data_IF_314388269332
#
_entry.id   IF_314388269332
#
_cell.length_a   1.000
_cell.length_b   1.000
_cell.length_c   1.000
_cell.angle_alpha   90.00
_cell.angle_beta   90.00
_cell.angle_gamma   90.00
#
_symmetry.space_group_name_H-M   'P 1'
#
loop_
_entity.id
_entity.type
_entity.pdbx_description
1 polymer ?
#
# COMPACT_ATOMS: atom_id res chain seq x y z
N UNK A 1 44.08 35.15 -44.87
CA UNK A 1 43.53 36.15 -45.13
C UNK A 1 42.12 36.66 -44.20
N UNK A 2 42.07 37.60 -43.83
CA UNK A 2 40.90 38.37 -43.43
C UNK A 2 40.75 37.79 -42.00
N UNK A 3 40.88 38.77 -40.98
CA UNK A 3 40.02 39.51 -40.44
C UNK A 3 39.52 40.58 -40.70
N UNK A 4 38.60 40.26 -39.39
CA UNK A 4 37.60 41.60 -39.04
C UNK A 4 37.40 41.85 -37.45
N UNK A 5 38.21 42.88 -36.89
CA UNK A 5 38.10 43.28 -35.84
C UNK A 5 36.84 44.39 -35.85
N UNK A 6 36.18 43.97 -34.60
CA UNK A 6 35.72 45.39 -33.98
C UNK A 6 34.84 45.40 -33.01
N UNK A 7 35.11 46.31 -32.52
CA UNK A 7 35.75 46.92 -31.06
C UNK A 7 34.54 47.78 -29.96
N UNK A 8 34.53 47.01 -28.78
CA UNK A 8 33.65 48.47 -27.73
C UNK A 8 32.41 48.47 -27.90
N UNK A 9 31.44 48.01 -26.55
CA UNK A 9 31.33 48.53 -25.52
C UNK A 9 30.76 48.31 -24.18
N UNK A 10 31.15 48.56 -23.24
CA UNK A 10 30.42 48.24 -21.67
C UNK A 10 29.94 49.61 -21.80
N UNK A 11 28.44 48.53 -20.98
CA UNK A 11 27.42 49.42 -20.31
C UNK A 11 26.67 48.15 -19.28
N UNK A 12 27.78 48.52 -18.09
CA UNK A 12 26.89 48.97 -16.50
C UNK A 12 25.62 48.85 -16.53
N UNK A 13 25.43 48.72 -15.24
CA UNK A 13 24.44 48.89 -14.23
C UNK A 13 23.40 47.80 -14.39
N UNK A 14 23.09 46.90 -12.31
CA UNK A 14 22.60 45.89 -11.98
C UNK A 14 20.61 45.88 -12.27
N UNK A 15 20.45 45.21 -12.12
CA UNK A 15 18.92 44.43 -12.51
C UNK A 15 18.71 43.29 -11.83
N UNK A 16 18.64 43.48 -10.42
CA UNK A 16 17.92 42.02 -9.47
C UNK A 16 16.30 41.70 -9.58
N UNK A 17 16.01 41.17 -10.79
CA UNK A 17 14.36 40.64 -10.86
C UNK A 17 14.04 40.12 -10.12
N UNK A 18 13.37 40.81 -8.90
CA UNK A 18 12.52 39.40 -7.82
C UNK A 18 10.97 38.97 -8.35
N UNK A 19 10.78 38.63 -9.72
CA UNK A 19 9.50 38.50 -10.28
C UNK A 19 9.46 36.92 -10.70
N UNK A 20 10.59 36.10 -10.22
CA UNK A 20 10.22 34.62 -10.98
C UNK A 20 9.92 33.78 -9.95
N UNK A 21 10.17 33.87 -8.44
CA UNK A 21 10.01 32.60 -7.68
C UNK A 21 8.71 32.43 -6.55
N UNK A 22 7.56 33.19 -7.35
CA UNK A 22 6.41 32.48 -6.98
C UNK A 22 5.43 31.40 -7.73
N UNK A 23 5.98 31.26 -9.12
CA UNK A 23 5.42 30.31 -9.82
C UNK A 23 5.96 28.83 -9.52
N UNK A 24 7.25 28.45 -9.05
CA UNK A 24 7.34 27.33 -8.85
C UNK A 24 7.26 26.37 -7.40
N UNK A 25 6.86 27.11 -5.67
CA UNK A 25 5.95 26.53 -5.13
C UNK A 25 4.50 26.00 -4.99
N UNK A 26 3.59 26.25 -5.33
CA UNK A 26 2.43 26.29 -5.46
C UNK A 26 2.07 24.64 -5.85
N UNK A 27 3.07 24.27 -6.87
CA UNK A 27 2.67 23.02 -7.49
C UNK A 27 3.64 21.81 -6.14
N UNK A 28 4.87 22.86 -5.70
CA UNK A 28 5.58 21.52 -4.75
C UNK A 28 5.26 20.86 -3.45
N UNK A 29 3.95 22.07 -3.03
CA UNK A 29 3.13 22.25 -1.38
C UNK A 29 2.50 21.28 -1.65
N UNK A 30 1.55 20.95 -3.14
CA UNK A 30 0.23 20.38 -3.37
C UNK A 30 0.70 18.60 -3.69
N UNK A 31 1.97 18.47 -4.26
CA UNK A 31 2.58 17.15 -4.44
C UNK A 31 3.37 16.42 -3.03
N UNK A 32 3.73 17.43 -2.21
CA UNK A 32 4.40 17.32 -1.00
C UNK A 32 3.35 16.39 -0.24
N UNK A 33 2.55 17.23 0.10
CA UNK A 33 1.02 17.06 0.87
C UNK A 33 0.20 15.75 0.72
N UNK A 34 0.45 15.42 -0.30
CA UNK A 34 -0.17 14.21 -1.33
C UNK A 34 0.57 13.27 -1.22
N UNK A 35 2.14 13.49 -0.98
CA UNK A 35 3.11 12.28 -0.81
C UNK A 35 3.04 11.92 0.46
N UNK A 36 2.96 12.68 1.35
CA UNK A 36 2.86 12.90 2.66
C UNK A 36 2.01 12.18 3.33
N UNK A 37 0.10 12.73 2.83
CA UNK A 37 -0.68 11.70 2.87
C UNK A 37 -0.66 10.19 2.52
N UNK A 38 -0.26 10.15 1.17
CA UNK A 38 -0.09 8.55 0.71
C UNK A 38 0.82 7.69 1.53
N UNK A 39 1.95 8.06 2.13
CA UNK A 39 2.50 8.13 2.74
C UNK A 39 2.39 7.19 4.17
N UNK A 40 1.70 8.41 4.85
CA UNK A 40 0.70 8.23 6.47
C UNK A 40 -0.12 6.95 5.87
N UNK A 41 -0.81 6.99 4.79
CA UNK A 41 -1.74 5.82 4.49
C UNK A 41 -1.18 4.73 4.24
N UNK A 42 -0.19 4.36 4.30
CA UNK A 42 0.94 2.96 4.00
C UNK A 42 1.80 2.60 5.19
N UNK A 43 1.41 3.39 6.04
CA UNK A 43 2.15 2.82 7.27
C UNK A 43 2.00 1.52 8.25
N UNK A 44 2.45 1.17 9.57
CA UNK A 44 1.89 0.61 10.07
C UNK A 44 0.46 1.07 10.61
N UNK A 45 -0.38 0.21 10.97
CA UNK A 45 -1.87 0.77 11.92
C UNK A 45 -1.26 1.52 13.35
N UNK A 46 -2.06 2.85 13.82
CA UNK A 46 -2.46 3.04 15.06
C UNK A 46 -2.84 2.09 15.32
N UNK A 47 -3.22 2.57 16.57
CA UNK A 47 -4.14 2.00 17.89
C UNK A 47 -5.38 1.81 17.37
N UNK A 48 -6.08 3.31 16.79
CA UNK A 48 -6.92 3.71 16.56
C UNK A 48 -7.56 3.00 15.25
N UNK A 49 -6.79 3.24 14.67
CA UNK A 49 -6.88 2.03 12.98
C UNK A 49 -7.01 0.62 13.35
N UNK A 50 -6.20 0.51 14.60
CA UNK A 50 -6.64 -1.00 14.91
C UNK A 50 -7.77 -1.46 15.60
N UNK A 51 -8.31 -0.93 15.98
CA UNK A 51 -9.68 -1.03 16.93
C UNK A 51 -10.87 -0.57 16.19
N UNK A 52 -10.75 0.54 14.52
CA UNK A 52 -11.93 0.25 14.04
C UNK A 52 -11.73 -0.25 12.71
N UNK A 53 -10.38 -1.42 12.29
CA UNK A 53 -10.80 -2.31 11.34
C UNK A 53 -10.96 -3.27 11.93
N UNK A 54 -9.66 -3.83 12.90
CA UNK A 54 -9.90 -5.35 13.03
C UNK A 54 -10.85 -5.62 13.85
N UNK A 55 -11.99 -5.11 14.48
CA UNK A 55 -12.93 -5.60 15.41
C UNK A 55 -14.05 -6.55 14.26
N UNK A 56 -14.32 -6.46 13.30
CA UNK A 56 -14.99 -6.98 12.00
C UNK A 56 -14.16 -8.54 11.89
N UNK A 57 -13.02 -8.07 11.55
CA UNK A 57 -12.06 -9.11 10.70
C UNK A 57 -11.96 -10.45 12.09
N UNK A 58 -12.19 -9.62 13.95
CA UNK A 58 -11.66 -10.52 14.76
C UNK A 58 -13.20 -11.30 15.05
N UNK A 59 -14.22 -10.75 14.36
CA UNK A 59 -16.00 -11.37 14.66
C UNK A 59 -15.98 -12.30 13.68
N UNK A 60 -15.15 -12.15 12.81
CA UNK A 60 -15.38 -13.10 11.44
C UNK A 60 -14.24 -14.36 11.44
N UNK A 61 -13.98 -14.22 12.57
CA UNK A 61 -12.60 -15.21 13.09
C UNK A 61 -11.10 -15.20 12.70
N UNK A 62 -10.91 -14.21 12.16
CA UNK A 62 -9.54 -13.51 12.66
C UNK A 62 -9.09 -13.51 14.10
N UNK A 63 -7.72 -13.98 14.09
CA UNK A 63 -7.03 -13.58 15.00
C UNK A 63 -5.39 -13.17 15.17
N UNK A 64 -5.21 -12.16 16.19
CA UNK A 64 -3.88 -11.52 16.39
C UNK A 64 -3.03 -12.75 17.10
N UNK A 65 -1.85 -12.42 15.99
CA UNK A 65 -0.81 -13.39 16.36
C UNK A 65 0.32 -12.80 17.60
N UNK A 66 0.31 -13.98 18.73
CA UNK A 66 0.93 -13.23 19.95
C UNK A 66 2.75 -12.46 19.41
N UNK A 67 3.09 -13.52 18.93
CA UNK A 67 4.72 -13.58 18.45
C UNK A 67 4.98 -12.65 17.65
N UNK A 68 4.13 -12.15 16.55
CA UNK A 68 4.40 -11.57 15.35
C UNK A 68 3.25 -9.99 15.24
N UNK A 69 3.33 -9.37 14.76
CA UNK A 69 2.03 -8.13 14.23
C UNK A 69 1.59 -8.85 13.14
N UNK A 70 0.44 -9.75 13.10
CA UNK A 70 0.29 -10.20 12.15
C UNK A 70 -1.24 -10.67 12.44
N UNK A 71 -2.11 -11.12 11.52
CA UNK A 71 -3.36 -11.55 11.56
C UNK A 71 -3.30 -12.71 10.84
N UNK A 72 -4.11 -13.73 11.45
CA UNK A 72 -4.26 -15.15 11.29
C UNK A 72 -5.83 -15.67 11.22
N UNK A 73 -5.80 -16.54 9.98
CA UNK A 73 -7.12 -17.50 9.71
C UNK A 73 -7.33 -18.63 9.13
N UNK A 74 -7.27 -19.60 9.78
CA UNK A 74 -8.18 -20.94 9.09
C UNK A 74 -9.44 -21.11 8.07
N UNK A 75 -9.11 -21.08 6.72
CA UNK A 75 -10.12 -21.54 5.95
C UNK A 75 -10.33 -23.10 5.55
N UNK A 76 -12.10 -23.90 5.78
CA UNK A 76 -12.12 -24.97 5.38
C UNK A 76 -13.27 -24.98 4.59
N UNK A 77 -12.84 -25.86 3.63
CA UNK A 77 -13.93 -25.68 1.98
C UNK A 77 -14.52 -27.35 2.26
N UNK A 78 -15.26 -27.55 1.45
CA UNK A 78 -15.23 -29.14 1.05
C UNK A 78 -14.67 -29.82 0.57
N UNK A 79 -13.44 -29.41 -0.39
CA UNK A 79 -12.40 -30.25 -1.13
C UNK A 79 -11.48 -29.27 -1.64
N UNK A 80 -10.47 -29.95 -1.98
CA UNK A 80 -9.19 -28.85 -2.89
C UNK A 80 -9.97 -28.31 -3.92
N UNK A 81 -10.35 -28.58 -4.90
CA UNK A 81 -10.91 -27.83 -5.92
C UNK A 81 -11.42 -26.28 -5.53
N UNK A 82 -12.54 -26.64 -4.56
CA UNK A 82 -12.64 -25.28 -4.05
C UNK A 82 -12.11 -24.68 -3.15
N UNK A 83 -10.97 -25.28 -2.63
CA UNK A 83 -9.75 -24.31 -1.61
C UNK A 83 -8.85 -23.53 -3.06
N UNK A 84 -8.39 -24.38 -3.81
CA UNK A 84 -7.97 -23.89 -4.96
C UNK A 84 -8.19 -22.76 -5.67
N UNK A 85 -9.95 -22.87 -6.10
CA UNK A 85 -10.72 -22.02 -6.37
C UNK A 85 -10.58 -20.60 -5.38
N UNK A 86 -11.09 -20.70 -4.51
CA UNK A 86 -10.95 -19.86 -3.73
C UNK A 86 -9.21 -18.77 -3.39
N UNK A 87 -8.27 -19.92 -3.78
CA UNK A 87 -7.05 -19.52 -3.61
C UNK A 87 -6.40 -18.58 -4.89
N UNK A 88 -7.05 -19.28 -5.97
CA UNK A 88 -6.68 -18.31 -7.42
C UNK A 88 -7.19 -17.27 -7.03
N UNK A 89 -8.17 -16.51 -6.58
CA UNK A 89 -9.03 -14.94 -6.31
C UNK A 89 -7.89 -14.75 -5.51
N UNK A 90 -7.63 -15.12 -4.74
CA UNK A 90 -6.58 -14.15 -3.76
C UNK A 90 -5.34 -13.89 -4.67
N UNK A 91 -4.99 -14.63 -4.99
CA UNK A 91 -3.67 -14.36 -5.53
C UNK A 91 -3.79 -13.24 -6.72
N UNK A 92 -5.14 -13.73 -7.67
CA UNK A 92 -4.90 -12.66 -8.50
C UNK A 92 -5.02 -11.16 -7.81
N UNK A 93 -6.14 -10.90 -6.51
CA UNK A 93 -6.02 -9.78 -6.12
C UNK A 93 -4.91 -9.42 -5.20
N UNK A 94 -3.47 -10.13 -4.97
CA UNK A 94 -2.78 -9.86 -4.18
C UNK A 94 -1.76 -9.30 -5.34
N UNK A 95 -1.68 -9.95 -6.57
CA UNK A 95 -0.35 -8.99 -7.23
C UNK A 95 -1.24 -7.53 -8.23
N UNK A 96 -2.94 -7.54 -7.94
CA UNK A 96 -3.31 -6.28 -7.69
C UNK A 96 -3.05 -5.48 -7.09
N UNK A 97 -3.01 -5.92 -5.96
CA UNK A 97 -2.86 -5.21 -4.68
C UNK A 97 -1.09 -4.96 -4.62
N UNK A 98 0.00 -5.54 -4.93
CA UNK A 98 1.40 -5.43 -4.87
C UNK A 98 1.21 -6.10 -3.06
N UNK A 99 0.60 -6.98 -2.53
CA UNK A 99 0.40 -7.67 -1.00
C UNK A 99 0.40 -8.94 -1.42
N UNK A 100 0.97 -9.53 -1.06
CA UNK A 100 0.95 -10.90 -0.72
C UNK A 100 0.70 -12.08 0.25
N UNK A 101 -0.01 -13.02 0.59
CA UNK A 101 -0.57 -13.55 1.99
C UNK A 101 0.87 -14.38 2.41
N UNK A 102 0.75 -14.44 3.27
CA UNK A 102 1.73 -15.76 3.58
C UNK A 102 1.14 -17.02 4.13
N UNK A 103 0.59 -18.58 2.99
CA UNK A 103 -0.15 -19.25 3.54
C UNK A 103 0.20 -20.68 3.32
N UNK A 104 -0.42 -22.00 4.07
CA UNK A 104 -0.47 -22.84 3.57
C UNK A 104 -1.23 -23.87 3.55
N UNK A 105 -1.18 -24.62 2.42
CA UNK A 105 -2.61 -25.32 1.98
C UNK A 105 -2.39 -26.89 2.05
N UNK A 106 -3.26 -27.47 2.99
CA UNK A 106 -3.19 -29.00 2.70
C UNK A 106 -5.09 -29.72 2.08
N UNK A 107 -5.31 -30.26 1.23
CA UNK A 107 -6.30 -30.37 1.04
C UNK A 107 -7.33 -29.21 0.84
N UNK A 108 -8.78 -29.37 1.71
CA UNK A 108 -9.63 -28.49 1.94
C UNK A 108 -9.23 -27.30 2.56
N UNK A 109 -8.07 -27.39 3.63
CA UNK A 109 -7.65 -26.24 4.39
C UNK A 109 -6.53 -25.58 4.06
N UNK A 110 -7.13 -24.22 4.16
CA UNK A 110 -5.93 -23.30 3.75
C UNK A 110 -5.87 -22.16 4.81
N UNK A 111 -4.39 -21.88 5.24
CA UNK A 111 -3.91 -21.09 6.36
C UNK A 111 -3.50 -20.11 6.10
N UNK A 112 -4.10 -18.87 6.40
CA UNK A 112 -3.84 -17.23 5.80
C UNK A 112 -3.27 -16.51 7.22
N UNK A 113 -1.98 -16.28 6.93
CA UNK A 113 -1.43 -15.35 7.46
C UNK A 113 -0.80 -13.80 6.84
N UNK A 114 -1.77 -12.72 7.43
CA UNK A 114 -1.25 -11.30 6.66
C UNK A 114 -0.50 -10.63 7.97
N UNK A 115 0.48 -9.85 7.42
CA UNK A 115 1.43 -8.58 7.86
C UNK A 115 2.18 -8.36 6.72
N UNK A 116 2.42 -6.68 6.91
CA UNK A 116 3.51 -6.12 5.83
C UNK A 116 5.04 -5.92 6.29
N UNK A 117 5.62 -6.52 5.69
CA UNK A 117 7.19 -6.87 6.00
C UNK A 117 7.45 -5.48 5.49
N UNK A 118 7.89 -4.63 4.97
CA UNK A 118 8.48 -3.00 4.50
C UNK A 118 7.86 -2.33 5.58
N UNK A 119 6.66 -2.35 6.61
CA UNK A 119 6.40 -1.60 7.71
C UNK A 119 6.27 -2.62 9.44
N UNK A 120 7.28 -3.73 8.96
CA UNK A 120 7.18 -4.85 10.06
C UNK A 120 6.14 -4.93 10.63
N UNK A 121 4.81 -5.25 10.58
CA UNK A 121 3.47 -4.99 10.74
C UNK A 121 2.46 -5.11 9.79
N UNK A 122 1.17 -4.68 10.94
CA UNK A 122 -0.05 -4.57 10.23
C UNK A 122 -0.21 -3.52 8.95
N UNK A 123 -0.66 -3.29 8.44
CA UNK A 123 -1.02 -1.99 7.37
C UNK A 123 -2.59 -2.54 7.02
N UNK A 124 -2.89 -1.18 6.59
CA UNK A 124 -4.04 -0.33 5.73
C UNK A 124 -4.05 -2.29 4.76
N UNK A 125 -3.41 -2.49 4.05
CA UNK A 125 -3.09 -3.32 3.21
C UNK A 125 -3.80 -4.93 3.48
N UNK A 126 -3.22 -5.28 4.49
CA UNK A 126 -3.76 -6.66 5.67
C UNK A 126 -5.08 -6.36 6.01
N UNK A 127 -5.48 -5.23 6.16
CA UNK A 127 -6.92 -5.36 6.24
C UNK A 127 -7.76 -5.31 5.19
N UNK A 128 -7.57 -4.82 3.73
CA UNK A 128 -8.38 -4.35 2.90
C UNK A 128 -7.93 -6.14 2.02
N UNK A 129 -7.23 -6.87 2.22
CA UNK A 129 -6.81 -8.07 1.20
C UNK A 129 -7.53 -9.34 2.73
N UNK A 130 -7.42 -9.18 3.89
CA UNK A 130 -7.94 -9.60 4.90
C UNK A 130 -9.72 -9.72 4.66
N UNK A 131 -9.82 -8.69 4.47
CA UNK A 131 -12.03 -8.21 3.58
C UNK A 131 -12.24 -9.04 2.61
N UNK A 132 -11.46 -8.82 1.63
CA UNK A 132 -11.28 -9.31 0.53
C UNK A 132 -11.81 -10.89 0.35
N UNK A 133 -10.89 -11.45 0.99
CA UNK A 133 -10.39 -13.08 1.75
C UNK A 133 -12.09 -13.89 2.21
N UNK A 134 -12.03 -12.46 3.45
CA UNK A 134 -13.82 -13.11 3.99
C UNK A 134 -14.47 -13.17 2.75
N UNK A 135 -14.93 -12.05 1.73
CA UNK A 135 -15.96 -11.72 0.81
C UNK A 135 -15.52 -13.11 0.28
N UNK A 136 -14.56 -13.15 -0.89
CA UNK A 136 -14.15 -14.75 -1.47
C UNK A 136 -14.65 -16.25 -0.86
N UNK A 137 -14.22 -15.91 0.68
CA UNK A 137 -14.59 -17.31 1.23
C UNK A 137 -16.24 -17.56 0.73
N UNK A 138 -16.76 -16.26 1.37
CA UNK A 138 -18.35 -16.75 1.68
C UNK A 138 -19.01 -17.08 0.28
N UNK A 139 -18.62 -17.04 -1.10
CA UNK A 139 -19.33 -17.09 -2.40
C UNK A 139 -19.04 -18.78 -2.51
N UNK A 140 -17.57 -19.97 -2.10
CA UNK A 140 -17.34 -21.00 -1.97
C UNK A 140 -17.86 -21.56 -1.21
N UNK A 141 -18.38 -21.13 -0.06
CA UNK A 141 -18.89 -22.03 0.85
C UNK A 141 -20.47 -22.42 0.77
N UNK A 142 -20.68 -22.23 -0.76
CA UNK A 142 -22.03 -22.58 -0.59
C UNK A 142 -22.10 -23.53 -1.51
#
# INVERSE_FOLDING_TARGET
MLLATLTRRFISRRGFDQHNIVYHNLGQKELSTAVIAKKKKMGKLTQEERDQHLSLLLTNGWTVQTERDAIYKEFVFKNFNQAFGFMTRVALQAEKMDHHPEWFNVYNKVNITLSSHDVNGLSQRDIKLATFIDDVAKVDSK
#
